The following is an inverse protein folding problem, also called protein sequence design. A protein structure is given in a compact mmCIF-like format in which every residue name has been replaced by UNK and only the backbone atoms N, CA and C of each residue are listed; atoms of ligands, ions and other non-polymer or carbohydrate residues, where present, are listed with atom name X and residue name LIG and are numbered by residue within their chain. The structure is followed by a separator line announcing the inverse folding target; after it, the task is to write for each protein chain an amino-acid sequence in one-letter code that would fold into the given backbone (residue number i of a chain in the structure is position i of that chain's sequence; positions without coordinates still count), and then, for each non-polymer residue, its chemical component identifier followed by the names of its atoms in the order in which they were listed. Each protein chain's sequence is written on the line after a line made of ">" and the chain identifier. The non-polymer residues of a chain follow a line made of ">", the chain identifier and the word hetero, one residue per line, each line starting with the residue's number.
data_IF_945290602978
#
_entry.id   IF_945290602978
#
_cell.length_a   1.000
_cell.length_b   1.000
_cell.length_c   1.000
_cell.angle_alpha   90.00
_cell.angle_beta   90.00
_cell.angle_gamma   90.00
#
_symmetry.space_group_name_H-M   'P 1'
#
loop_
_entity.id
_entity.type
_entity.pdbx_description
1 polymer ?
#
# COMPACT_ATOMS: atom_id res chain seq x y z
N UNK A 1 -12.56 8.92 -7.61
CA UNK A 1 -11.07 8.86 -8.52
C UNK A 1 -10.19 7.68 -9.05
N UNK A 2 -9.55 7.06 -7.63
CA UNK A 2 -8.67 5.72 -7.92
C UNK A 2 -10.03 5.20 -9.06
N UNK A 3 -11.41 5.03 -8.70
CA UNK A 3 -12.16 4.10 -9.64
C UNK A 3 -12.19 4.78 -10.92
N UNK A 4 -12.17 6.49 -11.33
CA UNK A 4 -12.39 7.06 -12.46
C UNK A 4 -11.15 6.73 -13.56
N UNK A 5 -9.80 6.56 -12.69
CA UNK A 5 -9.03 6.07 -13.36
C UNK A 5 -8.59 5.01 -14.14
N UNK A 6 -9.48 3.55 -13.20
CA UNK A 6 -10.11 2.56 -13.72
C UNK A 6 -10.94 2.63 -15.12
N UNK A 7 -12.06 3.09 -14.63
CA UNK A 7 -13.07 4.00 -15.40
C UNK A 7 -12.42 4.26 -17.20
N UNK A 8 -11.63 4.91 -16.90
CA UNK A 8 -11.21 5.47 -18.12
C UNK A 8 -9.95 4.97 -18.50
N UNK A 9 -9.39 4.16 -17.86
CA UNK A 9 -8.37 3.47 -18.64
C UNK A 9 -9.20 1.96 -19.69
N UNK A 10 -9.99 1.82 -18.72
CA UNK A 10 -11.09 0.15 -19.18
C UNK A 10 -11.40 1.08 -20.52
N UNK A 11 -12.33 2.40 -20.66
CA UNK A 11 -12.77 2.90 -21.77
C UNK A 11 -11.28 2.84 -23.03
N UNK A 12 -10.47 2.94 -22.78
CA UNK A 12 -9.18 3.39 -23.32
C UNK A 12 -8.84 1.52 -24.38
N UNK A 13 -9.07 0.89 -23.50
CA UNK A 13 -9.10 -0.38 -24.04
C UNK A 13 -10.28 -1.10 -24.99
N UNK A 14 -11.48 -0.73 -24.29
CA UNK A 14 -12.60 -1.47 -25.24
C UNK A 14 -12.80 -0.53 -26.28
N UNK A 15 -12.27 0.64 -26.69
CA UNK A 15 -12.12 1.08 -27.96
C UNK A 15 -11.27 0.96 -29.06
N UNK A 16 -10.34 -0.55 -28.55
CA UNK A 16 -9.17 -0.53 -29.24
C UNK A 16 -9.66 -2.42 -29.37
N UNK A 17 -10.44 -3.03 -28.90
CA UNK A 17 -11.54 -4.32 -29.44
C UNK A 17 -12.02 -3.82 -30.09
N UNK A 18 -11.90 -4.87 -30.84
CA UNK A 18 -12.91 -4.97 -32.26
C UNK A 18 -12.03 -4.26 -33.47
N UNK A 19 -10.31 -4.17 -33.21
CA UNK A 19 -9.66 -3.78 -33.86
C UNK A 19 -8.62 -4.69 -34.32
N UNK A 20 -8.44 -4.94 -35.46
CA UNK A 20 -8.01 -6.80 -36.30
C UNK A 20 -5.78 -6.17 -36.36
N UNK A 21 -6.05 -4.95 -36.47
CA UNK A 21 -4.50 -4.83 -36.01
C UNK A 21 -3.96 -3.76 -35.35
N UNK A 22 -3.12 -3.25 -34.57
CA UNK A 22 -2.65 -2.07 -33.84
C UNK A 22 -1.94 -1.42 -35.15
N UNK A 23 -2.75 0.02 -35.24
CA UNK A 23 -2.15 0.77 -36.29
C UNK A 23 -1.85 2.16 -35.42
N UNK A 24 -1.01 2.98 -36.37
CA UNK A 24 -0.42 4.22 -35.77
C UNK A 24 -1.59 4.89 -35.14
N UNK A 25 -2.89 5.22 -35.72
CA UNK A 25 -4.04 6.08 -35.85
C UNK A 25 -4.59 5.24 -34.29
N UNK A 26 -4.70 3.91 -34.29
CA UNK A 26 -5.65 3.90 -33.42
C UNK A 26 -4.80 3.74 -31.69
N UNK A 27 -3.43 3.54 -31.60
CA UNK A 27 -2.44 3.92 -30.76
C UNK A 27 -2.57 5.51 -30.02
N UNK A 28 -2.12 6.26 -31.42
CA UNK A 28 -2.57 7.84 -31.05
C UNK A 28 -3.96 7.86 -30.31
N UNK A 29 -4.72 7.70 -30.36
CA UNK A 29 -6.19 7.36 -29.81
C UNK A 29 -5.86 6.56 -28.36
N UNK A 30 -6.08 5.49 -28.36
CA UNK A 30 -5.64 4.91 -26.94
C UNK A 30 -4.66 5.70 -26.38
N UNK A 31 -3.79 6.50 -26.27
CA UNK A 31 -2.78 6.61 -25.65
C UNK A 31 -3.01 8.04 -25.18
N UNK A 32 -3.68 8.92 -25.64
CA UNK A 32 -4.36 10.34 -25.29
C UNK A 32 -5.83 10.09 -24.74
N UNK A 33 -6.75 8.68 -24.71
CA UNK A 33 -7.57 7.92 -23.41
C UNK A 33 -6.71 8.12 -22.34
N UNK A 34 -5.54 6.89 -22.29
CA UNK A 34 -4.87 6.91 -20.95
C UNK A 34 -4.29 8.29 -20.54
N UNK A 35 -4.01 9.27 -21.55
CA UNK A 35 -3.72 10.94 -20.80
C UNK A 35 -4.72 11.24 -20.08
N UNK A 36 -5.79 11.16 -20.78
CA UNK A 36 -7.05 12.46 -20.35
C UNK A 36 -7.16 11.64 -18.91
N UNK A 37 -7.47 10.05 -18.69
CA UNK A 37 -7.54 8.96 -17.63
C UNK A 37 -6.74 9.73 -16.10
N UNK A 38 -5.06 9.73 -16.82
CA UNK A 38 -4.19 9.95 -15.71
C UNK A 38 -4.65 11.47 -14.85
N UNK A 39 -4.39 12.35 -16.21
CA UNK A 39 -5.44 13.87 -16.22
C UNK A 39 -6.15 13.68 -14.94
N UNK A 40 -7.15 13.84 -15.17
CA UNK A 40 -8.66 13.28 -14.69
C UNK A 40 -8.47 12.70 -13.39
N UNK A 41 -7.34 12.06 -13.06
CA UNK A 41 -6.95 11.10 -12.07
C UNK A 41 -6.23 12.02 -10.72
N UNK A 42 -5.65 13.01 -11.25
CA UNK A 42 -5.18 14.35 -10.51
C UNK A 42 -3.03 13.43 -10.29
N UNK A 43 -2.99 13.34 -11.54
CA UNK A 43 -1.49 12.86 -11.91
C UNK A 43 -0.88 14.02 -12.00
N UNK A 44 0.31 14.50 -11.89
CA UNK A 44 0.90 15.56 -12.32
C UNK A 44 1.57 15.57 -13.16
N UNK A 45 1.04 16.34 -14.07
CA UNK A 45 0.89 16.82 -15.57
C UNK A 45 2.39 16.96 -16.79
N UNK A 46 3.32 17.02 -15.59
CA UNK A 46 4.84 16.40 -16.11
C UNK A 46 5.42 14.85 -16.28
N UNK A 47 4.48 14.38 -15.44
CA UNK A 47 4.53 13.06 -14.65
C UNK A 47 3.99 11.81 -16.01
N UNK A 48 2.72 12.57 -16.16
CA UNK A 48 1.45 12.23 -17.07
C UNK A 48 2.71 11.93 -18.32
N UNK A 49 3.23 13.42 -18.89
CA UNK A 49 3.97 14.06 -20.40
C UNK A 49 4.53 12.52 -20.18
N UNK A 50 5.62 12.33 -19.85
CA UNK A 50 6.84 11.55 -19.55
C UNK A 50 6.23 10.06 -19.69
N UNK A 51 5.13 9.62 -18.96
CA UNK A 51 4.79 8.50 -18.74
C UNK A 51 4.08 8.12 -20.33
N UNK A 52 3.23 8.82 -20.74
CA UNK A 52 2.94 8.88 -21.92
C UNK A 52 3.44 8.96 -23.19
N UNK A 53 4.81 9.55 -23.41
CA UNK A 53 6.01 9.91 -24.06
C UNK A 53 6.71 8.21 -24.29
N UNK A 54 6.85 6.97 -22.77
CA UNK A 54 7.12 6.37 -22.78
C UNK A 54 6.57 4.85 -22.89
N UNK A 55 5.24 4.70 -22.86
CA UNK A 55 4.27 4.38 -23.67
C UNK A 55 4.16 4.35 -25.05
N UNK A 56 4.09 5.32 -25.76
CA UNK A 56 4.34 5.61 -27.34
C UNK A 56 5.92 4.86 -27.79
N UNK A 57 7.19 5.15 -27.40
CA UNK A 57 8.04 4.26 -27.60
C UNK A 57 8.12 2.97 -27.86
N UNK A 58 7.62 2.35 -26.49
CA UNK A 58 7.14 1.09 -25.93
C UNK A 58 6.07 0.33 -27.23
N UNK A 59 5.01 1.26 -27.42
CA UNK A 59 4.01 0.50 -28.75
C UNK A 59 4.87 0.54 -30.04
N UNK A 60 5.36 2.12 -30.15
CA UNK A 60 6.18 1.78 -31.13
C UNK A 60 7.12 0.80 -31.88
N UNK A 61 8.25 0.29 -30.90
CA UNK A 61 8.74 -0.51 -30.77
C UNK A 61 8.50 -2.00 -30.95
N UNK A 62 7.14 -2.66 -30.55
CA UNK A 62 6.62 -3.65 -30.42
C UNK A 62 5.29 -3.60 -31.71
N UNK A 63 4.91 -2.55 -32.53
CA UNK A 63 4.59 -2.60 -33.91
C UNK A 63 5.24 -3.65 -34.61
N UNK A 64 6.22 -4.10 -34.89
CA UNK A 64 7.09 -5.08 -35.48
C UNK A 64 6.31 -6.54 -35.24
N UNK A 65 5.58 -6.69 -33.53
CA UNK A 65 5.01 -8.12 -33.97
C UNK A 65 3.47 -7.83 -34.00
N UNK A 66 3.23 -8.82 -35.24
CA UNK A 66 1.95 -8.68 -35.91
C UNK A 66 1.24 -9.54 -34.56
N UNK A 67 0.30 -8.39 -33.49
CA UNK A 67 -0.66 -9.21 -32.70
C UNK A 67 -1.98 -9.25 -33.26
N UNK A 68 -2.50 -10.69 -33.19
CA UNK A 68 -3.91 -11.08 -33.40
C UNK A 68 -4.21 -10.15 -32.43
N UNK A 69 -3.96 -10.22 -31.50
CA UNK A 69 -5.26 -9.23 -30.08
C UNK A 69 -4.80 -7.49 -29.96
N UNK A 70 -4.80 -6.59 -30.39
CA UNK A 70 -3.96 -5.21 -30.50
C UNK A 70 -4.70 -4.71 -28.87
N UNK A 71 -5.55 -4.52 -28.30
CA UNK A 71 -6.06 -4.27 -27.22
C UNK A 71 -5.21 -4.83 -26.08
N UNK A 72 -5.17 -6.43 -25.78
CA UNK A 72 -4.16 -6.75 -25.09
C UNK A 72 -2.85 -6.82 -24.64
N UNK A 73 -2.50 -6.18 -26.19
CA UNK A 73 -0.91 -5.98 -26.36
C UNK A 73 -0.73 -4.57 -25.66
N UNK A 74 -1.46 -3.47 -25.83
CA UNK A 74 -2.07 -1.81 -25.42
C UNK A 74 -1.87 -2.27 -23.82
N UNK A 75 -2.77 -2.97 -22.95
CA UNK A 75 -3.21 -2.90 -22.03
C UNK A 75 -1.62 -3.29 -21.14
N UNK A 76 -0.98 -4.54 -21.99
CA UNK A 76 0.19 -4.71 -21.75
C UNK A 76 1.40 -4.26 -21.81
N UNK A 77 1.35 -3.20 -22.66
CA UNK A 77 2.69 -1.89 -22.65
C UNK A 77 2.05 -1.06 -21.33
N UNK A 78 0.84 -0.83 -21.60
CA UNK A 78 0.34 0.53 -20.39
C UNK A 78 1.26 -0.61 -18.94
N UNK A 79 0.74 -1.88 -18.63
CA UNK A 79 1.06 -2.39 -17.67
C UNK A 79 2.66 -2.37 -16.75
N UNK A 80 2.93 -2.65 -18.57
CA UNK A 80 4.73 -2.75 -18.02
C UNK A 80 5.42 -1.44 -17.71
N UNK A 81 4.60 -0.29 -18.26
CA UNK A 81 5.32 0.96 -18.27
C UNK A 81 4.66 1.46 -16.56
N UNK A 82 3.74 1.48 -16.07
CA UNK A 82 3.17 1.54 -14.56
C UNK A 82 4.31 0.69 -13.91
N UNK A 83 4.27 -0.63 -14.11
CA UNK A 83 5.00 -1.40 -13.14
C UNK A 83 6.71 -0.49 -13.00
N UNK A 84 7.21 -0.47 -14.28
CA UNK A 84 8.65 0.26 -14.13
C UNK A 84 8.55 1.49 -13.63
N UNK A 85 7.59 2.78 -13.78
CA UNK A 85 7.30 4.13 -13.08
C UNK A 85 7.05 3.80 -11.59
N UNK A 86 6.40 2.53 -11.06
CA UNK A 86 6.15 2.69 -9.86
C UNK A 86 7.30 1.62 -9.17
N UNK A 87 8.21 1.55 -9.97
CA UNK A 87 9.18 0.95 -9.49
C UNK A 87 10.64 1.42 -9.56
N UNK A 88 12.12 1.07 -9.06
CA UNK A 88 12.19 0.07 -8.60
C UNK A 88 11.93 0.12 -6.63
N UNK A 89 11.80 -0.98 -6.33
CA UNK A 89 10.99 -1.01 -4.70
C UNK A 89 12.09 -1.57 -4.00
N UNK A 90 12.75 -1.41 -2.64
CA UNK A 90 12.92 -1.91 -1.38
C UNK A 90 12.00 -1.80 -0.26
N UNK A 91 11.24 -2.68 -0.07
CA UNK A 91 11.09 -2.78 1.42
C UNK A 91 11.86 -3.32 2.36
N UNK A 92 13.17 -3.21 2.31
CA UNK A 92 13.80 -3.93 3.36
C UNK A 92 14.29 -2.78 4.18
N UNK A 93 14.34 -3.29 5.44
CA UNK A 93 14.81 -2.50 6.19
C UNK A 93 16.10 -2.77 6.79
N UNK A 94 17.22 -1.67 6.81
CA UNK A 94 18.50 -2.00 7.06
C UNK A 94 18.56 -2.03 8.45
N UNK A 95 18.79 -3.18 9.01
CA UNK A 95 18.92 -3.63 10.18
C UNK A 95 20.70 -3.90 10.20
N UNK A 96 21.18 -2.92 11.32
CA UNK A 96 22.30 -2.87 11.12
C UNK A 96 22.58 -3.59 12.50
N UNK A 97 23.87 -4.38 12.89
CA UNK A 97 24.60 -5.51 13.26
C UNK A 97 24.83 -4.95 14.37
N UNK A 98 24.55 -5.60 15.81
CA UNK A 98 25.05 -5.11 16.91
C UNK A 98 24.92 -3.56 16.98
N UNK A 99 24.22 -3.06 16.86
CA UNK A 99 23.35 -1.68 16.81
C UNK A 99 21.98 -1.48 16.44
N UNK A 100 21.36 -0.12 17.27
CA UNK A 100 20.27 0.46 16.84
C UNK A 100 20.01 0.80 15.45
N UNK A 101 19.11 0.39 14.90
CA UNK A 101 18.66 0.82 13.54
C UNK A 101 17.89 2.20 14.24
N UNK A 102 17.95 3.09 13.82
CA UNK A 102 17.29 4.30 13.91
C UNK A 102 15.91 4.87 12.59
N UNK A 103 15.00 4.96 12.93
CA UNK A 103 13.88 5.30 11.45
C UNK A 103 13.25 6.15 12.09
N UNK A 104 13.17 7.73 11.48
CA UNK A 104 12.59 9.26 11.61
C UNK A 104 11.83 9.33 10.88
N UNK A 105 10.47 9.58 11.12
CA UNK A 105 9.29 9.58 10.20
C UNK A 105 8.81 11.08 10.05
N UNK A 106 9.14 11.42 9.22
CA UNK A 106 8.66 12.79 8.60
C UNK A 106 7.32 12.40 7.75
N UNK A 107 6.84 13.95 7.34
CA UNK A 107 5.78 14.08 6.88
C UNK A 107 5.01 15.30 7.23
N UNK A 108 3.74 15.34 6.68
CA UNK A 108 2.42 17.01 6.74
C UNK A 108 1.25 15.94 8.22
N UNK A 109 0.92 17.07 8.57
CA UNK A 109 0.00 16.61 9.83
C UNK A 109 -1.09 16.02 8.87
N UNK A 110 -1.58 15.02 10.20
CA UNK A 110 -2.91 14.61 9.55
C UNK A 110 -2.64 13.31 8.07
N UNK A 111 -1.20 13.04 8.04
CA UNK A 111 -0.87 12.18 7.06
C UNK A 111 -0.37 10.67 7.56
N UNK A 112 -0.69 10.63 8.94
CA UNK A 112 -0.77 8.98 9.76
C UNK A 112 0.32 8.62 10.22
N UNK A 113 1.63 9.79 10.49
CA UNK A 113 2.57 9.15 10.78
C UNK A 113 2.73 8.90 12.63
N UNK A 114 1.90 9.00 13.36
CA UNK A 114 1.73 8.23 15.08
C UNK A 114 1.04 6.76 14.66
N UNK A 115 0.30 6.84 13.83
CA UNK A 115 -0.61 5.27 13.45
C UNK A 115 0.40 4.87 12.66
N UNK A 116 1.10 5.17 11.78
CA UNK A 116 2.22 3.95 10.77
C UNK A 116 3.37 3.32 11.61
N UNK A 117 3.86 4.45 12.99
CA UNK A 117 5.02 3.97 13.68
C UNK A 117 4.24 3.16 14.29
N UNK A 118 2.82 2.71 14.87
CA UNK A 118 2.55 1.91 15.71
C UNK A 118 2.37 0.36 14.77
N UNK A 119 1.83 0.38 13.45
CA UNK A 119 1.66 -0.36 12.50
C UNK A 119 3.07 -0.90 12.39
N UNK A 120 4.15 0.25 11.28
CA UNK A 120 5.57 -0.56 11.47
C UNK A 120 5.95 -0.90 12.20
N UNK A 121 5.76 -1.03 13.65
CA UNK A 121 6.36 -2.00 14.50
C UNK A 121 5.79 -2.91 14.69
N UNK A 122 4.52 -3.07 14.73
CA UNK A 122 4.10 -4.71 13.87
C UNK A 122 4.28 -5.97 13.48
N UNK A 123 4.63 -4.84 12.09
CA UNK A 123 5.56 -5.41 10.89
C UNK A 123 7.19 -5.51 11.54
N UNK A 124 7.85 -4.96 12.23
CA UNK A 124 9.15 -5.34 12.85
C UNK A 124 9.18 -6.49 14.31
N UNK A 125 7.93 -6.74 14.57
CA UNK A 125 7.71 -7.43 15.70
C UNK A 125 7.36 -9.19 14.89
N UNK A 126 6.76 -8.99 13.70
CA UNK A 126 6.38 -10.08 12.77
C UNK A 126 8.11 -10.63 12.51
N UNK A 127 9.14 -9.62 12.16
CA UNK A 127 10.60 -9.96 11.62
C UNK A 127 11.35 -10.32 13.13
N UNK A 128 10.31 -11.05 14.37
CA UNK A 128 11.13 -11.89 15.64
C UNK A 128 12.33 -10.11 16.31
N UNK A 129 11.72 -9.00 15.49
CA UNK A 129 12.94 -7.94 16.11
C UNK A 129 11.87 -7.07 17.42
N UNK A 130 12.41 -6.14 18.26
CA UNK A 130 12.19 -5.79 18.88
C UNK A 130 12.47 -3.85 18.75
N UNK A 131 10.92 -3.41 18.63
CA UNK A 131 11.21 -2.12 17.91
C UNK A 131 10.89 -0.91 19.57
N UNK A 132 11.11 0.37 19.48
CA UNK A 132 11.10 1.18 20.61
C UNK A 132 10.56 2.16 19.82
N UNK A 133 9.39 2.90 20.65
CA UNK A 133 8.63 4.07 20.21
C UNK A 133 9.36 5.90 20.69
N UNK A 134 9.63 6.83 19.88
CA UNK A 134 10.26 7.78 20.83
C UNK A 134 9.06 8.84 19.95
N UNK A 135 8.57 9.41 21.09
CA UNK A 135 7.32 10.90 21.03
C UNK A 135 8.33 11.86 20.75
N UNK A 136 8.55 12.16 19.64
CA UNK A 136 9.21 13.70 18.94
C UNK A 136 8.16 14.63 18.52
N UNK A 137 7.29 14.46 18.40
CA UNK A 137 6.11 15.73 18.16
C UNK A 137 5.66 16.10 19.30
N UNK A 138 6.63 17.08 20.18
CA UNK A 138 6.72 17.62 21.29
C UNK A 138 5.05 18.97 21.44
N UNK A 139 4.79 19.46 19.69
CA UNK A 139 3.97 20.22 19.58
C UNK A 139 2.32 19.80 19.68
N UNK A 140 2.39 18.42 19.96
CA UNK A 140 0.81 17.85 20.21
C UNK A 140 0.66 17.22 21.29
N UNK A 141 0.63 17.59 22.33
CA UNK A 141 0.54 16.54 23.74
C UNK A 141 -0.52 15.62 23.27
N UNK A 142 -1.45 15.50 22.73
CA UNK A 142 -2.55 14.26 22.35
C UNK A 142 -1.41 13.67 21.36
N UNK A 143 -0.57 13.73 20.63
CA UNK A 143 0.01 12.89 19.90
C UNK A 143 0.98 12.26 20.75
N UNK A 144 1.43 12.69 21.63
CA UNK A 144 2.31 11.66 22.56
C UNK A 144 1.64 11.07 23.42
N UNK A 145 0.33 11.13 23.82
CA UNK A 145 -0.65 10.20 24.54
C UNK A 145 -1.09 9.32 23.32
N UNK A 146 -1.34 9.72 22.37
CA UNK A 146 -1.87 8.32 21.22
C UNK A 146 -0.86 7.76 21.19
N UNK A 147 0.13 7.94 21.02
CA UNK A 147 1.32 7.28 20.81
C UNK A 147 1.86 5.99 22.23
N UNK A 148 1.68 6.46 22.72
CA UNK A 148 1.62 5.57 24.57
C UNK A 148 0.21 4.57 24.49
N UNK A 149 -1.01 4.90 23.82
CA UNK A 149 -2.11 4.32 23.60
C UNK A 149 -1.88 3.02 22.57
N UNK A 150 -0.87 3.22 21.79
CA UNK A 150 -0.71 2.72 20.51
C UNK A 150 -0.01 1.58 20.98
N UNK A 151 1.57 2.27 21.50
CA UNK A 151 2.45 0.96 22.14
C UNK A 151 2.17 0.45 23.27
N UNK A 152 1.22 0.89 24.28
CA UNK A 152 0.64 -0.35 24.88
C UNK A 152 -0.41 -1.50 24.13
N UNK A 153 -1.34 -0.83 23.51
CA UNK A 153 -2.02 -1.96 22.88
C UNK A 153 -1.16 -2.84 22.27
N UNK A 154 -0.29 -2.54 21.70
CA UNK A 154 1.07 -3.58 20.77
C UNK A 154 2.05 -3.71 21.79
N UNK A 155 2.26 -3.68 23.29
CA UNK A 155 3.12 -4.16 23.72
C UNK A 155 4.59 -3.84 23.15
N UNK A 156 4.90 -2.34 22.89
CA UNK A 156 5.96 -1.61 22.48
C UNK A 156 6.43 -0.70 23.50
N UNK A 157 7.52 -0.13 23.98
CA UNK A 157 8.30 0.82 25.05
C UNK A 157 8.16 1.79 24.25
N UNK A 158 7.82 2.92 24.63
CA UNK A 158 7.81 3.94 23.84
C UNK A 158 8.15 5.70 25.39
N UNK A 159 9.05 5.94 24.49
CA UNK A 159 9.60 7.25 25.12
C UNK A 159 9.13 8.43 25.30
N UNK A 160 8.78 9.10 26.32
CA UNK A 160 8.50 10.72 26.04
C UNK A 160 9.26 11.54 27.45
N UNK A 161 9.43 12.98 26.85
CA UNK A 161 9.86 14.17 28.00
C UNK A 161 8.15 14.88 27.83
N UNK A 162 7.67 14.52 29.23
CA UNK A 162 6.46 15.93 29.01
C UNK A 162 6.99 17.21 29.88
N UNK A 163 6.81 18.33 28.88
CA UNK A 163 7.24 19.26 29.34
C UNK A 163 9.07 19.73 28.47
N UNK A 164 9.41 19.04 27.81
CA UNK A 164 10.63 19.22 27.36
C UNK A 164 10.24 19.53 25.62
N UNK A 165 10.65 20.76 25.38
CA UNK A 165 10.42 21.56 24.28
C UNK A 165 11.51 21.14 23.05
N UNK A 166 12.67 21.02 23.57
CA UNK A 166 13.76 20.30 22.43
C UNK A 166 13.83 19.17 22.16
N UNK A 167 13.27 18.84 20.88
CA UNK A 167 13.27 17.54 20.25
C UNK A 167 14.17 16.87 19.98
N UNK A 168 15.18 16.98 19.46
CA UNK A 168 16.58 16.79 19.16
C UNK A 168 17.14 15.87 20.72
N UNK A 169 17.23 16.71 22.12
CA UNK A 169 17.15 16.29 23.66
C UNK A 169 16.45 14.80 23.47
N UNK A 170 14.89 14.94 23.38
CA UNK A 170 13.88 14.24 23.51
C UNK A 170 14.64 12.66 22.53
N UNK A 171 15.19 12.76 21.44
CA UNK A 171 15.58 11.91 20.54
C UNK A 171 16.16 11.16 21.14
N UNK A 172 17.53 11.75 21.42
CA UNK A 172 18.93 11.65 22.10
C UNK A 172 18.46 10.39 23.80
N UNK A 173 17.76 11.06 24.25
CA UNK A 173 17.42 10.27 25.76
C UNK A 173 16.66 9.35 25.29
N UNK A 174 15.67 9.00 23.97
CA UNK A 174 14.72 8.08 23.88
C UNK A 174 15.74 7.06 23.20
N UNK A 175 16.78 7.31 22.29
CA UNK A 175 17.68 5.90 22.01
C UNK A 175 18.51 5.40 23.33
N UNK A 176 18.87 6.24 24.27
CA UNK A 176 19.48 5.37 25.16
C UNK A 176 18.77 4.31 26.35
N UNK A 177 17.24 5.38 26.25
CA UNK A 177 16.12 4.35 26.79
C UNK A 177 15.72 3.05 26.10
N UNK A 178 15.87 3.11 24.47
CA UNK A 178 15.84 1.87 23.49
C UNK A 178 17.00 0.76 24.01
N UNK A 179 18.13 1.31 24.37
CA UNK A 179 19.19 0.43 24.46
C UNK A 179 18.88 -0.09 25.55
N UNK A 180 18.90 0.91 26.70
CA UNK A 180 18.49 0.04 28.14
C UNK A 180 17.24 -0.70 28.26
N UNK A 181 16.29 -0.68 27.08
CA UNK A 181 15.27 -1.76 26.99
C UNK A 181 15.39 -3.07 25.82
N UNK A 182 17.12 -2.83 25.38
CA UNK A 182 17.35 -4.18 24.73
C UNK A 182 16.58 -4.26 23.26
N UNK A 183 16.04 -2.85 22.78
CA UNK A 183 15.53 -2.89 21.22
C UNK A 183 16.81 -2.83 20.45
N UNK A 184 15.91 -3.62 19.29
CA UNK A 184 16.76 -3.55 17.73
C UNK A 184 16.88 -2.54 17.64
N UNK A 185 15.25 -1.98 16.96
CA UNK A 185 15.01 -0.82 15.95
C UNK A 185 14.00 0.66 17.08
N UNK A 186 14.45 2.16 16.55
CA UNK A 186 13.90 2.38 17.09
C UNK A 186 13.15 3.37 16.10
N UNK A 187 11.94 3.98 16.82
CA UNK A 187 11.22 4.68 15.63
C UNK A 187 10.79 6.24 16.15
N UNK A 188 11.06 7.19 15.41
CA UNK A 188 11.14 8.48 15.84
C UNK A 188 10.21 9.07 15.27
N UNK A 189 8.85 9.31 15.89
CA UNK A 189 7.22 10.17 15.55
C UNK A 189 7.48 11.61 15.84
N UNK A 190 7.82 12.41 14.47
CA UNK A 190 8.36 13.49 14.89
C UNK A 190 7.07 14.79 14.43
N UNK A 191 6.88 16.19 14.89
CA UNK A 191 6.28 16.29 14.66
C UNK A 191 5.91 16.85 13.35
N UNK A 192 4.60 16.88 12.52
CA UNK A 192 3.90 17.49 11.64
C UNK A 192 3.13 19.13 11.75
N UNK A 193 3.46 19.31 10.27
CA UNK A 193 2.47 20.90 10.56
C UNK A 193 1.52 20.42 9.30
N UNK A 194 0.53 22.12 9.40
CA UNK A 194 -0.44 21.80 8.09
C UNK A 194 0.17 22.22 6.86
N UNK A 195 1.19 23.23 6.78
CA UNK A 195 1.55 23.09 5.91
C UNK A 195 3.31 23.58 5.92
N UNK A 196 4.09 23.36 5.10
CA UNK A 196 5.66 23.58 5.01
C UNK A 196 6.06 24.63 5.42
N UNK A 197 6.69 25.10 6.56
CA UNK A 197 7.53 26.01 6.96
C UNK A 197 8.53 26.21 7.26
N UNK A 198 9.25 27.15 7.20
CA UNK A 198 10.50 26.77 7.04
C UNK A 198 10.98 26.47 8.50
N UNK A 199 10.97 26.84 9.73
CA UNK A 199 10.65 26.31 10.99
C UNK A 199 10.64 24.61 11.26
N UNK A 200 9.89 24.36 10.49
CA UNK A 200 9.60 23.12 10.86
C UNK A 200 10.65 21.88 9.90
N UNK A 201 11.06 22.61 8.76
CA UNK A 201 11.84 21.82 7.90
C UNK A 201 13.36 22.35 8.33
N UNK A 202 13.39 23.12 9.51
CA UNK A 202 14.73 23.41 10.21
C UNK A 202 14.93 22.43 11.25
N UNK A 203 14.21 22.32 12.42
CA UNK A 203 14.15 21.38 13.45
C UNK A 203 13.51 20.28 12.63
N UNK A 204 13.64 19.94 11.81
CA UNK A 204 13.64 18.07 10.89
C UNK A 204 14.91 18.10 10.62
N UNK A 205 15.53 19.05 10.07
CA UNK A 205 16.84 18.82 9.71
C UNK A 205 17.81 18.92 11.12
N UNK A 206 17.53 19.42 11.90
CA UNK A 206 18.19 19.47 13.20
C UNK A 206 18.37 18.16 13.81
N UNK A 207 17.27 17.28 13.51
CA UNK A 207 17.33 15.78 14.01
C UNK A 207 18.06 15.17 13.69
N UNK A 208 17.56 14.78 12.10
CA UNK A 208 18.44 14.57 11.17
C UNK A 208 19.82 14.08 11.73
N UNK A 209 20.17 15.80 11.78
CA UNK A 209 21.42 15.84 11.39
C UNK A 209 22.41 15.68 12.89
N UNK A 210 21.13 15.15 13.72
CA UNK A 210 22.33 15.24 15.25
C UNK A 210 21.68 13.61 15.51
N UNK A 211 21.21 13.10 15.13
CA UNK A 211 20.77 11.39 15.48
C UNK A 211 21.25 10.51 14.54
N UNK A 212 21.22 11.15 13.21
CA UNK A 212 22.10 10.50 11.68
C UNK A 212 21.13 8.79 11.66
N UNK A 213 19.75 9.03 11.36
CA UNK A 213 18.89 8.40 11.44
C UNK A 213 19.30 7.29 10.49
N UNK A 214 19.50 5.90 10.33
CA UNK A 214 19.76 5.11 9.14
C UNK A 214 18.81 4.88 8.08
N UNK A 215 17.01 5.36 8.59
CA UNK A 215 16.70 5.71 7.24
C UNK A 215 15.73 6.88 7.91
N UNK A 216 14.94 7.70 7.25
CA UNK A 216 14.25 8.82 6.97
C UNK A 216 13.13 8.30 5.77
N UNK A 217 12.22 7.99 6.50
CA UNK A 217 10.54 7.45 6.08
C UNK A 217 9.23 8.67 6.21
N UNK A 218 9.54 9.31 4.59
CA UNK A 218 8.46 10.26 4.25
C UNK A 218 6.98 9.47 4.41
N UNK A 219 6.21 9.94 5.48
CA UNK A 219 4.37 9.59 5.37
C UNK A 219 3.92 10.39 4.89
N UNK A 220 2.80 9.78 3.83
CA UNK A 220 2.16 10.70 2.87
C UNK A 220 0.72 10.67 2.38
N UNK A 221 -0.37 10.78 2.60
CA UNK A 221 -1.70 10.71 2.45
C UNK A 221 -1.92 10.63 1.18
N UNK A 222 -2.36 9.38 0.88
CA UNK A 222 -3.25 9.16 -0.81
C UNK A 222 -4.19 9.68 -0.95
N UNK A 223 -5.00 10.86 -0.08
CA UNK A 223 -6.06 11.61 -0.32
C UNK A 223 -5.94 13.07 -0.53
N UNK A 224 -4.53 13.32 -0.43
CA UNK A 224 -4.18 14.81 -0.33
C UNK A 224 -3.83 15.10 -2.06
N UNK A 225 -3.96 14.37 -2.77
CA UNK A 225 -3.67 14.83 -4.59
C UNK A 225 -2.54 15.01 -4.80
N UNK A 226 -2.71 16.35 -5.45
CA UNK A 226 -1.40 17.11 -5.39
C UNK A 226 -0.45 17.88 -4.60
N UNK A 227 -1.50 18.08 -3.47
CA UNK A 227 -0.31 18.80 -2.02
C UNK A 227 -0.01 17.41 -1.15
N UNK A 228 0.23 16.18 -1.70
CA UNK A 228 0.99 14.84 -1.38
C UNK A 228 2.45 15.57 -2.31
N UNK A 229 2.14 15.92 -3.50
CA UNK A 229 2.86 16.25 -4.56
C UNK A 229 4.12 17.15 -3.78
N UNK A 230 3.52 18.29 -3.56
CA UNK A 230 4.29 19.44 -3.29
C UNK A 230 4.91 19.20 -2.02
N UNK A 231 3.95 18.38 -0.98
CA UNK A 231 4.99 17.93 0.28
C UNK A 231 6.05 16.77 0.10
N UNK A 232 5.97 16.56 -0.68
CA UNK A 232 6.90 15.17 -0.87
C UNK A 232 8.23 16.09 -1.27
N UNK A 233 7.61 16.95 -2.57
CA UNK A 233 8.97 17.62 -3.26
C UNK A 233 9.42 18.14 -1.64
N UNK A 234 9.23 18.98 -1.29
CA UNK A 234 9.95 20.00 -0.02
C UNK A 234 10.62 19.09 0.96
N UNK A 235 10.15 17.95 1.14
CA UNK A 235 10.93 16.85 2.15
C UNK A 235 12.13 16.42 1.43
N UNK A 236 11.76 16.04 0.26
CA UNK A 236 13.26 15.40 -0.77
C UNK A 236 14.22 16.55 -0.88
N UNK A 237 13.71 18.03 -0.75
CA UNK A 237 14.75 18.58 -1.23
C UNK A 237 15.43 19.57 -0.10
N UNK A 238 14.84 18.78 1.44
CA UNK A 238 15.57 19.23 2.40
C UNK A 238 15.60 17.81 3.26
N UNK A 239 15.97 17.01 3.08
CA UNK A 239 16.05 15.54 3.80
C UNK A 239 16.25 14.43 3.00
N UNK A 240 17.50 14.07 3.09
CA UNK A 240 17.55 12.48 2.11
C UNK A 240 16.61 11.51 2.52
N UNK A 241 15.67 11.59 1.81
CA UNK A 241 14.37 10.43 2.24
C UNK A 241 15.34 9.12 1.34
N UNK A 242 14.55 8.04 2.69
CA UNK A 242 15.28 6.90 1.40
C UNK A 242 14.09 5.91 1.29
N UNK A 243 12.92 6.53 1.61
CA UNK A 243 11.31 6.04 1.18
C UNK A 243 10.26 6.23 1.66
N UNK A 244 8.99 6.01 0.97
CA UNK A 244 7.73 6.49 1.08
C UNK A 244 6.81 5.39 1.75
N UNK A 245 6.20 6.09 2.72
CA UNK A 245 4.66 5.11 3.55
C UNK A 245 3.86 5.81 2.64
N UNK A 246 2.68 5.18 1.68
CA UNK A 246 1.75 6.09 1.75
C UNK A 246 0.65 5.30 2.57
N UNK A 247 -0.19 6.46 2.80
CA UNK A 247 -1.43 6.04 4.30
C UNK A 247 -2.90 5.92 3.13
N UNK A 248 -3.74 5.71 3.64
CA UNK A 248 -5.12 5.46 3.42
C UNK A 248 -5.91 5.27 2.37
N UNK A 249 -5.38 3.89 1.85
CA UNK A 249 -5.21 3.41 0.53
C UNK A 249 -6.53 2.38 0.07
N UNK A 250 -7.25 2.73 1.18
CA UNK A 250 -8.39 1.95 1.68
C UNK A 250 -9.91 2.84 1.14
N UNK A 251 -9.29 4.06 0.88
CA UNK A 251 -10.79 5.02 0.81
C UNK A 251 -10.63 5.12 -0.67
N UNK A 252 -11.14 5.76 -1.47
CA UNK A 252 -11.32 6.34 -2.46
C UNK A 252 -10.06 7.55 -3.13
N UNK A 253 -8.78 6.94 -2.62
CA UNK A 253 -7.51 7.02 -2.80
C UNK A 253 -7.03 7.48 -4.03
N UNK A 254 -6.82 8.89 -4.20
CA UNK A 254 -6.27 9.33 -5.65
C UNK A 254 -5.23 8.24 -6.06
N UNK A 255 -4.92 7.67 -6.77
CA UNK A 255 -3.94 6.53 -6.97
C UNK A 255 -2.63 7.44 -8.27
N UNK A 256 -3.12 8.46 -8.94
CA UNK A 256 -2.79 10.13 -8.93
C UNK A 256 -1.49 10.16 -7.86
N UNK A 257 -2.05 10.73 -7.32
CA UNK A 257 -0.94 11.12 -5.97
C UNK A 257 0.13 10.23 -5.42
N UNK A 258 -0.16 8.57 -5.63
CA UNK A 258 1.01 7.79 -5.51
C UNK A 258 1.84 7.71 -6.66
N UNK A 259 1.26 7.32 -8.03
CA UNK A 259 2.33 7.63 -9.21
C UNK A 259 3.43 9.21 -8.98
N UNK A 260 2.54 10.21 -8.79
CA UNK A 260 3.66 11.75 -8.68
C UNK A 260 4.20 11.64 -7.76
N UNK A 261 3.77 11.35 -6.68
CA UNK A 261 4.89 11.42 -5.72
C UNK A 261 6.30 10.46 -5.92
N UNK A 262 6.03 9.24 -6.44
CA UNK A 262 6.76 8.26 -6.75
C UNK A 262 8.09 8.84 -8.14
N UNK A 263 7.17 9.71 -8.90
CA UNK A 263 7.88 10.40 -10.47
C UNK A 263 8.95 10.96 -9.36
N UNK A 264 8.08 12.29 -8.80
CA UNK A 264 8.65 13.42 -8.43
C UNK A 264 10.23 13.52 -7.18
N UNK A 265 9.88 12.07 -6.54
CA UNK A 265 10.89 12.16 -5.03
C UNK A 265 12.06 11.33 -5.66
N UNK A 266 11.63 10.25 -6.71
CA UNK A 266 12.82 9.46 -6.70
C UNK A 266 12.66 7.89 -6.19
N UNK A 267 12.58 8.67 -4.61
CA UNK A 267 12.45 7.15 -3.96
C UNK A 267 11.67 6.55 -4.12
N UNK A 268 11.81 4.84 -3.56
CA UNK A 268 11.19 3.71 -3.40
C UNK A 268 9.47 3.75 -2.58
N UNK A 269 8.96 3.92 -2.52
CA UNK A 269 7.43 3.49 -2.18
C UNK A 269 7.71 2.00 -1.23
N UNK A 270 7.87 1.79 0.11
CA UNK A 270 8.69 0.95 0.80
C UNK A 270 6.41 0.20 0.88
N UNK A 271 6.24 1.17 1.74
CA UNK A 271 4.87 0.32 2.38
C UNK A 271 3.69 1.25 2.31
N UNK A 272 2.57 0.80 2.01
CA UNK A 272 0.87 0.77 1.69
C UNK A 272 0.33 0.87 3.16
N UNK A 273 -0.84 1.92 3.75
CA UNK A 273 -1.64 1.64 4.80
C UNK A 273 -2.99 1.22 3.93
N UNK A 274 -3.43 0.38 4.34
CA UNK A 274 -4.34 -0.22 3.05
C UNK A 274 -5.57 -0.19 4.69
N UNK A 275 -5.58 0.70 5.64
CA UNK A 275 -6.95 0.03 6.32
C UNK A 275 -6.52 1.38 8.13
N UNK A 276 -7.19 0.81 8.89
CA UNK A 276 -7.03 2.05 10.32
C UNK A 276 -6.44 1.41 10.96
N UNK A 277 -6.86 -0.56 11.03
CA UNK A 277 -6.09 -1.23 12.19
C UNK A 277 -4.80 -1.34 12.03
N UNK A 278 -3.97 -1.94 12.81
CA UNK A 278 -2.54 -1.72 13.41
C UNK A 278 -1.57 -3.10 12.36
N UNK A 279 -2.84 -4.16 12.22
CA UNK A 279 -1.96 -4.92 11.35
C UNK A 279 -2.45 -4.14 9.47
N UNK A 280 -2.80 -3.44 9.48
CA UNK A 280 -3.39 -2.90 8.06
C UNK A 280 -2.04 -2.07 7.15
N UNK A 281 -0.74 -2.07 7.48
CA UNK A 281 0.34 -1.82 6.54
C UNK A 281 0.89 -3.07 6.08
N UNK A 282 1.45 -2.75 4.44
CA UNK A 282 1.63 -3.89 3.85
C UNK A 282 2.80 -3.37 2.52
N UNK A 283 3.58 -4.05 2.57
CA UNK A 283 4.85 -4.01 1.79
C UNK A 283 4.29 -3.81 0.52
N UNK A 284 4.68 -2.70 -0.17
CA UNK A 284 4.73 -2.21 -1.46
C UNK A 284 4.80 -3.03 -3.02
N UNK A 285 3.32 -3.03 -3.78
CA UNK A 285 4.45 -3.52 -5.10
C UNK A 285 3.91 -3.28 -6.40
N UNK A 286 4.98 -2.82 -7.12
CA UNK A 286 4.38 -2.51 -8.38
C UNK A 286 3.70 -3.29 -8.91
N UNK A 287 3.62 -4.50 -9.00
CA UNK A 287 2.98 -5.18 -10.22
C UNK A 287 1.38 -5.31 -9.41
N UNK A 288 1.06 -5.27 -8.30
CA UNK A 288 0.11 -5.35 -7.64
C UNK A 288 -0.51 -4.05 -7.95
N UNK A 289 -0.27 -2.85 -7.44
CA UNK A 289 -0.65 -1.88 -7.63
C UNK A 289 -0.61 -1.31 -9.25
N UNK A 290 -0.36 -1.06 -10.22
CA UNK A 290 -0.38 -1.51 -11.85
C UNK A 290 -1.61 -2.43 -12.33
N UNK A 291 -1.43 -3.65 -11.45
CA UNK A 291 -2.65 -4.66 -11.87
C UNK A 291 -4.18 -3.73 -11.25
N UNK A 292 -3.94 -3.36 -9.65
CA UNK A 292 -5.26 -2.87 -9.76
C UNK A 292 -5.34 -1.35 -10.44
N UNK A 293 -4.65 -0.70 -10.54
CA UNK A 293 -4.90 0.79 -11.41
C UNK A 293 -5.53 0.30 -12.68
N UNK A 294 -5.74 -0.96 -13.25
CA UNK A 294 -5.54 -1.29 -14.65
C UNK A 294 -7.01 -2.23 -14.75
N UNK A 295 -7.45 -2.50 -13.13
CA UNK A 295 -8.36 -3.72 -12.96
C UNK A 295 -8.59 -4.51 -13.30
N UNK A 296 -7.17 -4.89 -12.90
CA UNK A 296 -6.79 -6.35 -14.25
C UNK A 296 -7.04 -7.22 -13.00
N UNK A 297 -7.69 -7.15 -11.87
CA UNK A 297 -7.25 -7.23 -10.74
C UNK A 297 -5.41 -8.15 -9.86
N UNK A 298 -6.00 -8.37 -8.58
CA UNK A 298 -4.65 -8.78 -7.97
C UNK A 298 -4.45 -10.24 -7.74
N UNK A 299 -4.00 -10.86 -8.72
CA UNK A 299 -4.25 -12.38 -8.21
C UNK A 299 -3.02 -13.17 -7.27
N UNK A 300 -2.58 -12.06 -7.22
CA UNK A 300 -1.05 -12.22 -6.31
C UNK A 300 -1.62 -12.39 -4.92
N UNK A 301 -2.04 -10.85 -4.92
CA UNK A 301 -2.86 -10.74 -3.29
C UNK A 301 -3.83 -11.41 -2.92
N UNK A 302 -4.77 -11.61 -4.21
CA UNK A 302 -5.98 -12.88 -3.86
C UNK A 302 -5.15 -14.42 -3.05
N UNK A 303 -4.08 -14.58 -3.46
CA UNK A 303 -3.64 -15.65 -3.49
C UNK A 303 -2.80 -15.51 -2.20
N UNK A 304 -2.25 -14.37 -2.12
CA UNK A 304 -1.69 -14.58 -0.67
C UNK A 304 -2.42 -14.23 0.48
N UNK A 305 -3.44 -13.70 -0.06
CA UNK A 305 -4.73 -13.11 1.61
C UNK A 305 -4.92 -14.64 1.75
N UNK A 306 -5.36 -15.60 0.78
CA UNK A 306 -5.99 -17.14 0.74
C UNK A 306 -4.30 -17.90 1.20
N UNK A 307 -3.58 -17.75 1.61
CA UNK A 307 -2.10 -17.89 2.33
C UNK A 307 -2.77 -18.07 3.59
N UNK A 308 -2.68 -16.08 3.81
CA UNK A 308 -2.54 -15.89 4.95
C UNK A 308 -3.76 -16.48 5.87
N UNK A 309 -4.96 -16.81 5.34
CA UNK A 309 -5.76 -17.43 5.62
C UNK A 309 -5.32 -18.92 6.21
N UNK A 310 -4.73 -19.63 5.68
CA UNK A 310 -4.17 -20.86 5.84
C UNK A 310 -2.97 -21.26 6.30
N UNK A 311 -3.07 -21.91 7.47
CA UNK A 311 -2.07 -22.31 8.58
C UNK A 311 -1.19 -22.80 7.25
N UNK A 312 0.27 -23.20 7.81
CA UNK A 312 1.23 -23.84 6.59
C UNK A 312 0.79 -25.73 7.10
N UNK A 313 0.40 -25.96 8.00
CA UNK A 313 -0.16 -27.41 8.06
C UNK A 313 -1.34 -27.75 7.50
N UNK A 314 -2.68 -26.78 7.71
CA UNK A 314 -3.56 -27.26 7.17
C UNK A 314 -3.48 -27.19 5.85
N UNK A 315 -2.25 -26.17 5.08
CA UNK A 315 -2.24 -26.36 3.19
C UNK A 315 -1.92 -27.35 2.61
N UNK A 316 -0.86 -28.47 3.88
CA UNK A 316 -0.61 -29.62 3.03
C UNK A 316 -1.53 -30.46 3.26
N UNK A 317 -2.39 -30.55 4.10
CA UNK A 317 -3.76 -31.54 4.86
C UNK A 317 -4.72 -31.25 3.05
N UNK A 318 -4.98 -29.65 3.18
CA UNK A 318 -5.90 -29.29 1.62
C UNK A 318 -5.26 -30.17 0.20
N UNK A 319 -4.14 -29.31 0.40
CA UNK A 319 -3.12 -30.20 -0.76
C UNK A 319 -3.13 -31.74 -0.92
N UNK A 320 -2.72 -32.56 -0.27
CA UNK A 320 -3.02 -33.87 -0.19
C UNK A 320 -4.31 -34.17 -0.28
N UNK A 321 -5.72 -33.72 0.30
CA UNK A 321 -6.82 -34.10 0.09
C UNK A 321 -7.19 -33.89 -0.93
N UNK A 322 -7.30 -32.87 -1.93
CA UNK A 322 -7.30 -32.32 -3.38
C UNK A 322 -6.27 -33.36 -4.40
N UNK A 323 -5.61 -33.68 -3.68
CA UNK A 323 -4.44 -34.33 -4.78
C UNK A 323 -5.41 -36.13 -4.64
N UNK A 324 -5.94 -36.27 -3.92
CA UNK A 324 -6.95 -37.36 -3.69
C UNK A 324 -8.14 -37.67 -3.95
N UNK A 325 -8.67 -36.38 -4.57
CA UNK A 325 -9.59 -36.43 -4.94
C UNK A 325 -11.06 -36.36 -3.79
N UNK A 326 -10.22 -35.60 -3.11
CA UNK A 326 -11.50 -36.31 -1.43
C UNK A 326 -12.02 -34.67 -0.58
N UNK A 327 -12.91 -33.94 -1.75
CA UNK A 327 -12.70 -32.93 -1.17
C UNK A 327 -14.65 -32.77 -1.07
N UNK A 328 -14.94 -32.65 0.57
CA UNK A 328 -15.94 -33.02 0.82
C UNK A 328 -16.90 -32.06 1.38
N UNK A 329 -18.45 -31.73 1.58
CA UNK A 329 -19.21 -30.64 1.48
C UNK A 329 -18.57 -29.78 3.15
N UNK A 330 -18.05 -30.24 4.03
CA UNK A 330 -18.10 -30.16 5.53
C UNK A 330 -16.28 -29.33 5.31
N UNK A 331 -15.63 -29.76 4.09
CA UNK A 331 -14.44 -29.20 3.26
C UNK A 331 -14.79 -27.78 3.31
N UNK A 332 -15.67 -27.80 2.42
CA UNK A 332 -16.26 -26.17 1.59
C UNK A 332 -17.00 -25.71 2.42
N UNK A 333 -17.79 -25.90 3.82
CA UNK A 333 -17.91 -25.72 5.04
C UNK A 333 -17.23 -24.77 5.59
N UNK A 334 -15.85 -25.28 5.88
CA UNK A 334 -14.99 -24.94 6.52
C UNK A 334 -14.48 -23.99 6.16
N UNK A 335 -14.24 -23.76 5.00
CA UNK A 335 -13.11 -23.04 3.98
C UNK A 335 -14.49 -21.79 4.03
N UNK A 336 -15.87 -22.10 3.65
CA UNK A 336 -16.75 -20.70 3.85
C UNK A 336 -16.54 -19.88 4.80
N UNK A 337 -16.67 -20.60 6.10
CA UNK A 337 -16.77 -20.29 7.31
C UNK A 337 -15.46 -19.28 7.44
N UNK A 338 -14.61 -19.57 6.97
CA UNK A 338 -13.18 -18.71 7.15
C UNK A 338 -13.18 -17.79 6.07
N UNK A 339 -13.95 -17.66 5.34
CA UNK A 339 -14.26 -16.85 4.13
C UNK A 339 -14.89 -15.52 5.02
N UNK A 340 -15.98 -16.21 6.21
CA UNK A 340 -17.10 -15.07 6.79
C UNK A 340 -16.68 -14.10 7.15
N UNK A 341 -15.17 -13.80 7.68
CA UNK A 341 -14.40 -12.39 8.26
C UNK A 341 -15.36 -11.07 7.59
N UNK A 342 -16.38 -9.95 8.20
CA UNK A 342 -16.82 -9.09 7.27
C UNK A 342 -15.66 -8.45 6.52
N UNK A 343 -15.84 -8.28 5.37
CA UNK A 343 -14.60 -7.86 4.52
C UNK A 343 -13.90 -8.03 3.84
N UNK A 344 -13.55 -9.72 4.18
CA UNK A 344 -13.03 -10.22 3.23
C UNK A 344 -13.14 -11.05 2.19
N UNK A 345 -14.57 -11.63 1.92
CA UNK A 345 -14.68 -12.05 1.02
C UNK A 345 -15.11 -10.80 -0.06
N UNK A 346 -15.49 -10.08 0.31
CA UNK A 346 -16.06 -8.61 -0.81
C UNK A 346 -14.23 -7.81 -1.52
N UNK A 347 -12.98 -8.08 -0.40
CA UNK A 347 -11.81 -7.72 -0.63
C UNK A 347 -10.92 -8.53 -1.54
N UNK A 348 -11.65 -9.67 -1.38
CA UNK A 348 -11.36 -11.32 -2.85
C UNK A 348 -11.67 -11.32 -3.64
N UNK A 349 -12.99 -10.86 -4.05
CA UNK A 349 -13.98 -10.69 -4.88
C UNK A 349 -13.61 -9.42 -6.10
N UNK A 350 -13.29 -8.33 -5.34
CA UNK A 350 -12.27 -6.98 -5.74
C UNK A 350 -11.24 -7.29 -6.51
N UNK A 351 -10.83 -8.16 -5.87
CA UNK A 351 -8.98 -8.43 -6.25
C UNK A 351 -9.14 -9.82 -7.40
N UNK A 352 -9.82 -9.71 -7.82
CA UNK A 352 -10.34 -11.10 -9.18
C UNK A 352 -10.73 -10.24 -10.43
N UNK A 353 -10.04 -10.57 -11.39
CA UNK A 353 -10.18 -10.01 -12.62
C UNK A 353 -11.49 -10.53 -13.37
N UNK A 354 -12.00 -9.39 -14.18
CA UNK A 354 -13.66 -9.56 -14.11
C UNK A 354 -14.90 -10.02 -13.47
N UNK A 355 -14.80 -9.96 -12.42
CA UNK A 355 -15.98 -9.84 -11.16
C UNK A 355 -16.16 -8.82 -10.70
N UNK A 356 -15.67 -7.29 -10.73
CA UNK A 356 -15.86 -6.23 -10.59
C UNK A 356 -17.69 -5.99 -10.62
N UNK A 357 -18.12 -6.61 -11.88
CA UNK A 357 -19.58 -6.25 -11.94
C UNK A 357 -20.38 -6.94 -10.66
N UNK A 358 -20.18 -8.18 -10.91
CA UNK A 358 -20.63 -9.21 -9.91
C UNK A 358 -20.37 -8.69 -8.73
N UNK A 359 -19.48 -8.12 -8.05
CA UNK A 359 -19.12 -7.41 -6.73
C UNK A 359 -20.19 -6.41 -6.61
N UNK A 360 -20.41 -5.34 -7.18
CA UNK A 360 -21.28 -4.71 -7.25
C UNK A 360 -22.59 -5.04 -6.91
N UNK A 361 -23.02 -5.83 -8.03
CA UNK A 361 -24.83 -6.21 -7.67
C UNK A 361 -24.94 -7.60 -6.49
N UNK A 362 -23.32 -8.38 -6.05
CA UNK A 362 -23.82 -8.64 -4.86
C UNK A 362 -23.41 -7.80 -3.53
N UNK A 363 -23.33 -6.29 -3.53
CA UNK A 363 -22.49 -5.53 -2.51
C UNK A 363 -24.14 -5.31 -1.95
N UNK A 364 -25.22 -5.18 -2.88
CA UNK A 364 -26.53 -5.14 -2.37
C UNK A 364 -27.35 -6.42 -1.57
N UNK A 365 -26.83 -7.54 -1.65
CA UNK A 365 -27.48 -8.81 -1.51
C UNK A 365 -26.82 -9.32 0.10
N UNK A 366 -27.44 -9.26 0.68
CA UNK A 366 -27.44 -10.04 2.45
C UNK A 366 -26.38 -10.99 2.76
N UNK A 367 -25.08 -10.90 1.73
CA UNK A 367 -24.41 -12.36 1.73
C UNK A 367 -24.23 -12.91 2.96
N UNK A 368 -24.23 -12.43 4.12
CA UNK A 368 -23.68 -13.07 5.47
C UNK A 368 -25.05 -14.34 5.21
N UNK A 369 -26.41 -13.77 5.02
CA UNK A 369 -27.78 -14.50 5.44
C UNK A 369 -27.61 -16.07 4.26
N UNK A 370 -27.08 -15.76 2.93
CA UNK A 370 -26.68 -16.66 1.88
C UNK A 370 -25.82 -17.50 1.83
N UNK A 371 -24.85 -17.03 2.54
CA UNK A 371 -24.09 -17.76 3.44
C UNK A 371 -24.13 -18.79 4.63
N UNK A 372 -24.56 -18.17 5.50
CA UNK A 372 -25.26 -18.45 6.44
C UNK A 372 -26.09 -19.44 6.56
N UNK A 373 -27.08 -19.70 5.32
CA UNK A 373 -28.32 -20.50 4.70
C UNK A 373 -27.26 -21.86 4.34
N UNK A 374 -26.31 -21.60 3.85
CA UNK A 374 -25.21 -22.52 3.12
C UNK A 374 -24.53 -23.73 4.26
N UNK A 375 -24.44 -22.87 4.96
CA UNK A 375 -23.22 -23.29 6.12
C UNK A 375 -24.56 -24.42 6.70
N UNK A 376 -26.20 -23.46 7.10
CA UNK A 376 -26.60 -24.12 7.63
C UNK A 376 -27.71 -25.67 7.15
N UNK A 377 -27.38 -25.66 5.84
CA UNK A 377 -27.73 -26.48 4.86
C UNK A 377 -26.85 -27.86 5.26
N UNK A 378 -25.40 -27.47 4.96
CA UNK A 378 -24.37 -28.80 5.31
C UNK A 378 -24.41 -29.01 6.96
N UNK A 379 -24.61 -28.18 7.87
CA UNK A 379 -24.81 -28.47 8.82
C UNK A 379 -25.58 -29.17 9.70
N UNK A 380 -26.58 -29.59 8.68
CA UNK A 380 -28.26 -30.32 8.85
C UNK A 380 -27.81 -31.62 7.85
N UNK A 381 -26.53 -31.99 7.41
CA UNK A 381 -26.39 -33.24 6.93
C UNK A 381 -26.13 -33.87 7.85
N UNK A 382 -26.49 -36.00 7.52
CA UNK A 382 -26.00 -36.49 8.20
C UNK A 382 -24.25 -36.60 7.51
N UNK A 383 -23.24 -37.74 8.79
CA UNK A 383 -22.10 -37.75 8.29
C UNK A 383 -22.24 -38.22 6.81
N UNK A 384 -22.49 -39.20 6.49
CA UNK A 384 -22.33 -39.96 5.16
C UNK A 384 -22.95 -38.73 3.69
N UNK A 385 -23.94 -37.47 3.87
CA UNK A 385 -23.85 -36.33 3.44
C UNK A 385 -23.24 -35.56 3.35
N UNK A 386 -22.50 -35.20 4.14
CA UNK A 386 -21.57 -34.30 4.17
C UNK A 386 -20.16 -34.66 3.55
#
# INVERSE_FOLDING_TARGET
>A
MFQSLQDGLLSAFKSLQGKGKLTEANMREGIAMVERSLVEADVNIDVVRSFVKDVAVAAEGRRVLLSLRPHEEFVKIVYEELVKLLGPVDNSLPLKRGELTTIMMCGLQGSGKTTTCGKLSMLIKEQKLKPFLVAADLQRPAAIEQLHVIGKQIGVGVFSKPGENDPVKVCREGLEAAKAAGANVVILDTAGRLAIDAELMEQIKQIDRAIEPTQVLLVVDGMTGQDAVNSAKAFNEALSIDGVIMTKLDGDARGGALISVKAVTSVPIKFIGTGEHLDALEPFRPEGMASRILSMGDIVEVAREAHRLIDDKERKSIEERMAKGIFTLADFRDMMQKLRKPGLMMKMLNLMPGMGEISKMMANTDNEKEMSRLTGIVDSMTPSER
#
